data_IF_996268175158
#
_entry.id   IF_996268175158
#
_cell.length_a   1.000
_cell.length_b   1.000
_cell.length_c   1.000
_cell.angle_alpha   90.00
_cell.angle_beta   90.00
_cell.angle_gamma   90.00
#
_symmetry.space_group_name_H-M   'P 1'
#
loop_
_entity.id
_entity.type
_entity.pdbx_description
1 polymer ?
#
# COMPACT_ATOMS: atom_id res chain seq x y z
N UNK A 1 -40.11 31.79 2.72
CA UNK A 1 -38.80 31.95 2.22
C UNK A 1 -38.83 32.59 1.05
N UNK A 2 -38.79 33.89 0.81
CA UNK A 2 -38.27 34.76 -0.23
C UNK A 2 -38.16 33.94 -1.15
N UNK A 3 -39.57 33.81 -2.68
CA UNK A 3 -39.11 33.55 -3.78
C UNK A 3 -38.27 34.09 -4.66
N UNK A 4 -36.91 33.99 -4.43
CA UNK A 4 -35.50 34.51 -5.09
C UNK A 4 -36.48 34.30 -6.81
N UNK A 5 -36.57 35.06 -7.69
CA UNK A 5 -36.29 34.68 -8.93
C UNK A 5 -35.74 34.68 -9.52
N UNK A 6 -35.03 33.28 -9.98
CA UNK A 6 -34.08 32.54 -10.49
C UNK A 6 -34.11 33.54 -11.83
N UNK A 7 -32.94 33.94 -12.35
CA UNK A 7 -32.99 34.64 -13.70
C UNK A 7 -32.79 33.62 -14.54
N UNK A 8 -32.91 34.00 -15.65
CA UNK A 8 -32.86 33.03 -16.95
C UNK A 8 -31.34 32.94 -17.83
N UNK A 9 -31.12 32.06 -18.18
CA UNK A 9 -29.76 31.89 -18.16
C UNK A 9 -29.41 30.73 -19.99
N UNK A 10 -28.43 31.22 -20.21
CA UNK A 10 -27.88 30.57 -21.83
C UNK A 10 -26.96 29.44 -21.26
N UNK A 11 -26.65 28.34 -21.40
CA UNK A 11 -26.07 27.20 -21.31
C UNK A 11 -25.06 26.61 -22.19
N UNK A 12 -23.79 26.72 -22.39
CA UNK A 12 -22.96 26.20 -22.73
C UNK A 12 -22.33 24.87 -22.84
N UNK A 13 -22.25 23.95 -23.32
CA UNK A 13 -21.83 22.50 -23.17
C UNK A 13 -20.83 21.93 -23.88
N UNK A 14 -19.42 22.03 -23.23
CA UNK A 14 -18.28 20.98 -24.16
C UNK A 14 -18.21 19.54 -23.76
N UNK A 15 -19.01 18.87 -24.36
CA UNK A 15 -19.19 17.65 -24.09
C UNK A 15 -17.68 16.69 -24.28
N UNK A 16 -16.97 15.82 -23.40
CA UNK A 16 -16.26 14.98 -23.62
C UNK A 16 -16.01 13.94 -22.78
N UNK A 17 -14.45 13.92 -22.06
CA UNK A 17 -13.85 13.00 -21.04
C UNK A 17 -13.48 13.61 -19.78
N UNK A 18 -12.99 14.94 -20.31
CA UNK A 18 -13.91 16.41 -19.72
C UNK A 18 -15.33 17.35 -19.97
N UNK A 19 -16.11 17.66 -19.12
CA UNK A 19 -16.98 18.52 -19.56
C UNK A 19 -16.83 19.89 -19.05
N UNK A 20 -16.76 20.78 -20.18
CA UNK A 20 -17.23 22.58 -20.33
C UNK A 20 -18.23 22.50 -19.75
N UNK A 21 -18.69 23.14 -18.99
CA UNK A 21 -20.09 24.00 -18.78
C UNK A 21 -20.07 25.26 -18.30
N UNK A 22 -20.25 26.43 -19.35
CA UNK A 22 -20.67 27.55 -18.92
C UNK A 22 -22.06 28.10 -18.84
N UNK A 23 -22.11 29.04 -18.15
CA UNK A 23 -23.40 29.67 -17.80
C UNK A 23 -23.48 31.24 -18.05
N UNK A 24 -24.06 31.99 -18.81
CA UNK A 24 -24.47 33.21 -18.65
C UNK A 24 -26.07 33.42 -18.55
N UNK A 25 -26.00 34.94 -18.08
CA UNK A 25 -27.42 35.75 -17.69
C UNK A 25 -28.02 36.03 -19.96
N UNK A 26 -29.54 36.47 -19.36
CA UNK A 26 -29.52 37.59 -21.03
C UNK A 26 -29.14 38.55 -21.35
N UNK A 27 -27.92 39.15 -20.48
CA UNK A 27 -27.11 39.96 -20.70
C UNK A 27 -26.16 40.17 -20.95
N UNK A 28 -24.89 38.76 -21.39
CA UNK A 28 -24.36 38.80 -21.28
C UNK A 28 -23.06 38.13 -20.07
N UNK A 29 -23.39 38.89 -19.23
CA UNK A 29 -22.72 38.56 -17.50
C UNK A 29 -22.36 36.72 -17.28
N UNK A 30 -21.02 36.25 -16.88
CA UNK A 30 -21.03 35.30 -16.62
C UNK A 30 -21.50 34.91 -15.11
N UNK A 31 -22.21 33.74 -15.26
CA UNK A 31 -22.83 33.44 -13.62
C UNK A 31 -21.53 32.50 -13.28
N UNK A 32 -21.56 31.23 -14.42
CA UNK A 32 -20.66 29.92 -13.67
C UNK A 32 -19.77 29.81 -14.61
N UNK A 33 -18.23 29.37 -15.16
CA UNK A 33 -17.29 28.71 -15.92
C UNK A 33 -16.86 27.50 -14.97
N UNK A 34 -17.05 26.51 -15.58
CA UNK A 34 -16.45 25.57 -14.65
C UNK A 34 -16.23 23.89 -15.58
N UNK A 35 -15.60 23.13 -15.46
CA UNK A 35 -14.89 21.55 -16.11
C UNK A 35 -14.20 20.58 -15.49
N UNK A 36 -15.05 19.45 -15.34
CA UNK A 36 -14.49 18.56 -14.56
C UNK A 36 -14.09 17.07 -15.65
N UNK A 37 -13.36 16.21 -15.22
CA UNK A 37 -12.63 15.18 -15.54
C UNK A 37 -13.87 14.02 -14.88
N UNK A 38 -14.53 13.29 -15.72
CA UNK A 38 -15.75 12.37 -15.33
C UNK A 38 -16.63 12.84 -14.83
N UNK A 39 -17.10 14.26 -15.08
CA UNK A 39 -18.36 14.71 -14.67
C UNK A 39 -19.73 14.22 -15.08
N UNK A 40 -20.66 13.80 -14.36
CA UNK A 40 -22.20 13.05 -14.82
C UNK A 40 -22.81 13.84 -16.02
N UNK A 41 -23.77 13.71 -16.55
CA UNK A 41 -24.73 14.25 -16.78
C UNK A 41 -25.75 15.29 -15.91
N UNK A 42 -26.17 13.98 -14.61
CA UNK A 42 -26.69 14.91 -13.66
C UNK A 42 -26.13 15.88 -12.84
N UNK A 43 -24.81 15.52 -12.90
CA UNK A 43 -24.00 16.69 -12.04
C UNK A 43 -24.47 17.60 -12.66
N UNK A 44 -23.88 17.88 -13.69
CA UNK A 44 -24.16 19.32 -14.99
C UNK A 44 -26.05 19.72 -14.46
N UNK A 45 -26.91 18.78 -14.59
CA UNK A 45 -27.85 19.21 -14.30
C UNK A 45 -28.49 19.74 -12.75
N UNK A 46 -27.65 19.61 -11.97
CA UNK A 46 -28.12 19.81 -10.72
C UNK A 46 -27.26 21.36 -10.22
N UNK A 47 -25.77 21.43 -10.59
CA UNK A 47 -24.90 22.84 -11.45
C UNK A 47 -26.01 23.97 -11.71
N UNK A 48 -26.45 23.54 -12.64
CA UNK A 48 -27.41 24.35 -14.33
C UNK A 48 -28.37 24.52 -13.35
N UNK A 49 -29.25 23.92 -12.71
CA UNK A 49 -30.51 24.59 -11.57
C UNK A 49 -30.01 25.10 -10.60
N UNK A 50 -29.04 24.90 -9.86
CA UNK A 50 -28.81 25.62 -8.35
C UNK A 50 -28.07 27.13 -8.67
N UNK A 51 -27.91 27.34 -10.10
CA UNK A 51 -27.67 28.72 -10.43
C UNK A 51 -28.72 29.31 -11.03
N UNK A 52 -29.15 28.76 -11.89
CA UNK A 52 -30.38 29.38 -13.08
C UNK A 52 -31.49 28.98 -13.20
N UNK A 53 -32.24 29.48 -13.84
CA UNK A 53 -33.29 28.38 -15.32
C UNK A 53 -32.66 28.82 -16.62
N UNK A 54 -32.27 27.38 -17.25
CA UNK A 54 -31.73 27.53 -18.38
C UNK A 54 -32.34 27.67 -19.31
N UNK A 55 -32.54 28.55 -20.55
CA UNK A 55 -33.76 29.40 -21.38
C UNK A 55 -32.94 28.86 -23.01
N UNK A 56 -31.32 28.58 -22.90
CA UNK A 56 -30.92 28.07 -24.33
C UNK A 56 -29.75 27.19 -24.06
N UNK A 57 -29.47 26.00 -24.43
CA UNK A 57 -28.41 25.15 -24.30
C UNK A 57 -27.81 25.09 -25.63
N UNK A 58 -26.36 25.54 -25.60
CA UNK A 58 -25.63 25.66 -26.75
C UNK A 58 -24.42 24.89 -26.77
N UNK A 59 -23.95 24.28 -27.68
CA UNK A 59 -23.08 23.73 -28.45
C UNK A 59 -21.66 24.47 -29.51
N UNK A 60 -20.40 24.33 -29.54
CA UNK A 60 -19.62 24.87 -30.14
C UNK A 60 -19.38 23.91 -31.74
N UNK A 61 -19.93 22.72 -31.56
CA UNK A 61 -20.07 21.99 -32.69
C UNK A 61 -21.23 21.33 -33.32
N UNK A 62 -21.23 21.22 -34.79
CA UNK A 62 -21.98 20.56 -35.52
C UNK A 62 -21.65 19.56 -36.34
N UNK A 63 -22.81 18.25 -35.63
CA UNK A 63 -23.76 18.11 -35.43
C UNK A 63 -24.13 18.39 -34.08
N UNK A 64 -24.87 18.54 -33.47
CA UNK A 64 -25.08 19.27 -31.79
C UNK A 64 -24.45 18.11 -31.22
N UNK A 65 -24.30 17.24 -30.12
CA UNK A 65 -23.87 16.38 -29.26
C UNK A 65 -25.11 15.48 -28.65
N UNK A 66 -25.46 14.21 -28.19
CA UNK A 66 -26.06 13.46 -27.62
C UNK A 66 -26.47 13.83 -26.75
N UNK A 67 -25.41 14.39 -25.80
CA UNK A 67 -25.55 14.90 -24.36
C UNK A 67 -26.15 16.35 -23.86
N UNK A 68 -25.77 16.99 -25.23
CA UNK A 68 -26.37 18.79 -24.90
C UNK A 68 -27.79 18.50 -25.56
N UNK A 69 -28.36 17.31 -26.07
CA UNK A 69 -29.67 17.42 -26.60
C UNK A 69 -30.35 16.89 -25.31
N UNK A 70 -29.94 16.04 -24.80
CA UNK A 70 -30.19 15.20 -23.61
C UNK A 70 -30.73 16.84 -22.33
N UNK A 71 -29.56 17.26 -22.36
CA UNK A 71 -29.61 18.28 -21.11
C UNK A 71 -30.87 19.36 -21.53
N UNK A 72 -30.82 19.74 -22.72
CA UNK A 72 -31.83 20.33 -23.11
C UNK A 72 -33.11 20.14 -22.94
N UNK A 73 -33.39 18.54 -23.36
CA UNK A 73 -34.71 18.37 -23.27
C UNK A 73 -34.99 18.45 -21.53
N UNK A 74 -34.35 17.44 -20.70
CA UNK A 74 -34.44 17.74 -19.16
C UNK A 74 -35.12 19.33 -18.94
N UNK A 75 -34.82 20.36 -19.75
CA UNK A 75 -34.64 21.57 -18.89
C UNK A 75 -36.35 22.25 -20.21
N UNK A 76 -36.28 21.65 -21.30
CA UNK A 76 -37.24 22.18 -22.46
C UNK A 76 -36.52 23.14 -22.64
N UNK A 77 -35.13 23.83 -23.04
CA UNK A 77 -34.69 24.60 -23.55
C UNK A 77 -34.52 24.14 -24.52
N UNK A 78 -34.28 25.81 -25.24
CA UNK A 78 -33.76 25.97 -26.83
C UNK A 78 -32.41 25.48 -27.51
N UNK A 79 -32.19 24.30 -28.20
CA UNK A 79 -30.69 24.12 -28.59
C UNK A 79 -30.50 24.92 -30.20
N UNK A 80 -30.11 25.63 -30.08
CA UNK A 80 -29.36 26.60 -31.49
C UNK A 80 -28.54 25.52 -32.17
N UNK A 81 -28.96 25.02 -33.46
CA UNK A 81 -27.65 24.42 -34.24
C UNK A 81 -27.03 25.31 -35.30
N UNK A 82 -25.96 24.92 -34.98
CA UNK A 82 -24.69 25.71 -35.62
C UNK A 82 -24.92 25.26 -37.23
N UNK A 83 -24.48 26.22 -38.22
CA UNK A 83 -24.11 25.78 -39.64
C UNK A 83 -23.12 25.45 -39.58
N UNK A 84 -21.85 25.39 -39.04
CA UNK A 84 -20.43 25.06 -39.10
C UNK A 84 -19.58 25.22 -36.97
N UNK A 85 -19.54 24.02 -36.98
CA UNK A 85 -18.30 24.00 -35.73
C UNK A 85 -17.13 25.15 -36.15
N UNK A 86 -17.56 25.24 -34.87
CA UNK A 86 -16.58 26.81 -34.06
C UNK A 86 -15.19 26.29 -34.23
N UNK A 87 -14.44 27.26 -34.88
CA UNK A 87 -13.05 27.00 -35.15
C UNK A 87 -12.03 27.22 -34.13
N UNK A 88 -10.85 27.04 -33.78
CA UNK A 88 -10.24 27.51 -32.74
C UNK A 88 -9.91 29.06 -32.47
N UNK A 89 -9.70 29.71 -33.43
CA UNK A 89 -9.76 31.17 -33.52
C UNK A 89 -10.55 31.56 -33.61
N UNK A 90 -12.03 31.61 -33.62
CA UNK A 90 -13.39 32.03 -33.32
C UNK A 90 -13.89 31.88 -32.22
N UNK A 91 -13.51 30.89 -31.56
CA UNK A 91 -13.70 30.24 -29.74
C UNK A 91 -12.85 31.32 -28.91
N UNK A 92 -11.19 31.39 -29.49
CA UNK A 92 -10.62 32.65 -28.80
C UNK A 92 -11.17 34.20 -29.08
N UNK A 93 -11.57 34.17 -30.19
CA UNK A 93 -11.94 35.85 -30.44
C UNK A 93 -12.89 35.98 -29.49
N UNK A 94 -14.09 35.36 -29.82
CA UNK A 94 -15.38 35.36 -28.72
C UNK A 94 -15.15 35.49 -27.96
N UNK A 95 -14.34 34.70 -27.13
CA UNK A 95 -14.51 34.63 -25.34
C UNK A 95 -13.46 35.80 -24.77
N UNK A 96 -11.82 35.87 -25.47
CA UNK A 96 -11.14 37.24 -24.91
C UNK A 96 -11.12 38.19 -25.55
N UNK A 97 -11.95 38.01 -26.83
CA UNK A 97 -12.40 39.75 -27.21
C UNK A 97 -14.07 40.45 -26.36
N UNK A 98 -14.40 39.62 -25.73
CA UNK A 98 -15.39 40.00 -24.80
C UNK A 98 -15.24 39.97 -23.35
N UNK A 99 -13.74 40.18 -23.09
CA UNK A 99 -12.98 40.32 -21.80
C UNK A 99 -13.65 38.76 -20.10
N UNK A 100 -14.11 37.76 -21.07
CA UNK A 100 -14.26 36.80 -20.13
C UNK A 100 -12.92 35.95 -19.66
N UNK A 101 -12.99 35.39 -18.52
CA UNK A 101 -11.68 34.64 -17.88
C UNK A 101 -12.50 32.92 -18.07
N UNK A 102 -11.17 31.87 -18.09
CA UNK A 102 -11.49 30.83 -18.36
C UNK A 102 -10.09 30.12 -18.07
N UNK A 103 -9.88 28.95 -17.51
CA UNK A 103 -8.81 28.30 -17.05
C UNK A 103 -8.43 27.13 -18.06
N UNK A 104 -8.78 26.81 -18.84
CA UNK A 104 -8.45 25.80 -19.91
C UNK A 104 -9.31 25.94 -20.72
N UNK A 105 -8.99 24.96 -21.98
CA UNK A 105 -9.73 24.55 -23.22
C UNK A 105 -11.13 24.20 -23.44
N UNK A 106 -11.78 23.69 -21.77
CA UNK A 106 -12.79 22.79 -22.47
C UNK A 106 -13.91 24.18 -21.41
N UNK A 107 -13.47 25.03 -20.83
CA UNK A 107 -14.20 25.83 -20.29
C UNK A 107 -14.57 26.80 -21.18
N UNK A 108 -12.83 27.29 -21.95
CA UNK A 108 -13.38 28.23 -23.35
C UNK A 108 -14.14 27.66 -24.43
N UNK A 109 -13.76 26.63 -24.91
CA UNK A 109 -15.27 26.02 -25.53
C UNK A 109 -16.92 25.94 -25.30
N UNK A 110 -17.19 25.57 -23.69
CA UNK A 110 -17.99 25.70 -23.34
C UNK A 110 -18.50 27.06 -23.60
N UNK A 111 -17.86 27.92 -22.88
CA UNK A 111 -18.49 29.57 -23.04
C UNK A 111 -18.55 30.09 -24.32
N UNK A 112 -17.74 29.88 -25.12
CA UNK A 112 -17.73 30.11 -26.56
C UNK A 112 -19.12 29.47 -27.03
N UNK A 113 -19.73 28.88 -27.01
CA UNK A 113 -20.99 28.27 -27.00
C UNK A 113 -21.96 29.07 -26.85
N UNK A 114 -21.78 29.39 -25.43
CA UNK A 114 -22.51 30.85 -24.59
C UNK A 114 -22.87 31.70 -25.60
N UNK A 115 -21.59 32.42 -25.73
CA UNK A 115 -21.30 33.57 -26.35
C UNK A 115 -22.15 33.42 -28.05
N UNK A 116 -21.57 32.40 -28.70
CA UNK A 116 -21.97 32.46 -30.09
C UNK A 116 -23.25 32.78 -29.86
N UNK A 117 -24.11 31.96 -29.15
CA UNK A 117 -25.60 32.03 -29.12
C UNK A 117 -26.18 32.99 -28.39
N UNK A 118 -25.69 33.89 -27.49
CA UNK A 118 -26.15 35.04 -27.32
C UNK A 118 -25.69 35.79 -28.42
N UNK A 119 -24.93 35.89 -29.00
CA UNK A 119 -24.12 37.37 -30.08
C UNK A 119 -26.05 36.89 -31.32
N UNK A 120 -26.40 35.41 -31.56
CA UNK A 120 -27.61 35.33 -32.42
C UNK A 120 -28.97 36.01 -31.61
N UNK A 121 -28.85 35.91 -30.72
CA UNK A 121 -30.20 36.47 -30.14
C UNK A 121 -30.18 37.95 -29.90
N UNK A 122 -29.15 38.42 -29.79
CA UNK A 122 -28.85 40.02 -29.46
C UNK A 122 -29.65 41.08 -30.01
N UNK A 123 -29.51 40.82 -31.30
CA UNK A 123 -30.19 41.59 -31.93
C UNK A 123 -32.38 41.51 -31.50
N UNK A 124 -32.71 40.40 -30.84
CA UNK A 124 -33.62 40.30 -30.84
C UNK A 124 -34.08 40.84 -29.19
N UNK A 125 -33.17 40.04 -28.63
CA UNK A 125 -32.98 40.42 -27.44
C UNK A 125 -32.92 42.80 -26.92
N UNK A 126 -32.19 42.83 -27.70
CA UNK A 126 -32.50 44.29 -28.14
C UNK A 126 -33.68 45.33 -28.63
N UNK A 127 -34.47 44.42 -29.29
CA UNK A 127 -35.88 44.69 -29.93
C UNK A 127 -37.00 44.63 -28.73
N UNK A 128 -36.75 43.82 -27.52
CA UNK A 128 -37.72 42.96 -26.77
C UNK A 128 -37.53 44.56 -25.68
N UNK A 129 -36.16 44.70 -25.29
CA UNK A 129 -35.90 45.76 -24.66
C UNK A 129 -36.55 46.98 -24.76
N UNK A 130 -36.36 47.63 -26.07
CA UNK A 130 -37.17 48.60 -26.75
C UNK A 130 -38.71 48.75 -26.75
N UNK A 131 -39.49 47.29 -26.71
CA UNK A 131 -40.90 47.18 -27.41
C UNK A 131 -41.67 47.20 -25.89
N UNK A 132 -40.64 46.87 -24.84
CA UNK A 132 -41.03 46.40 -23.67
C UNK A 132 -41.75 47.76 -22.92
N UNK A 133 -43.07 47.98 -22.67
CA UNK A 133 -43.20 48.97 -21.92
C UNK A 133 -43.22 48.82 -20.70
N UNK A 134 -42.65 50.26 -19.48
CA UNK A 134 -42.45 50.25 -18.61
C UNK A 134 -43.78 49.23 -17.65
N UNK A 135 -43.28 48.77 -17.07
CA UNK A 135 -44.02 47.82 -15.93
C UNK A 135 -43.93 46.20 -16.28
N UNK A 136 -43.56 46.06 -17.61
CA UNK A 136 -43.57 44.46 -17.74
C UNK A 136 -42.39 43.76 -17.69
N UNK A 137 -41.98 42.85 -16.97
CA UNK A 137 -41.13 41.92 -16.94
C UNK A 137 -40.37 41.31 -17.79
N UNK A 138 -39.06 42.65 -18.67
CA UNK A 138 -38.13 42.52 -20.06
C UNK A 138 -37.74 41.14 -20.10
N UNK A 139 -37.39 40.14 -18.92
CA UNK A 139 -36.72 39.33 -19.05
C UNK A 139 -37.65 37.62 -19.55
N UNK A 140 -38.78 37.59 -18.59
CA UNK A 140 -39.79 37.38 -19.31
C UNK A 140 -40.49 37.29 -20.71
N UNK A 141 -40.30 38.57 -20.99
CA UNK A 141 -40.18 38.76 -22.68
C UNK A 141 -39.69 37.99 -23.55
N UNK A 142 -38.14 38.56 -22.71
CA UNK A 142 -37.08 37.40 -23.68
C UNK A 142 -37.41 35.73 -23.80
N UNK A 143 -37.66 35.63 -22.84
CA UNK A 143 -37.74 34.25 -22.93
C UNK A 143 -38.65 33.80 -23.42
N UNK A 144 -39.89 34.39 -23.67
CA UNK A 144 -41.23 34.02 -24.41
C UNK A 144 -40.73 33.85 -25.93
N UNK A 145 -40.36 34.84 -26.07
CA UNK A 145 -39.37 35.56 -27.44
C UNK A 145 -38.34 34.00 -28.30
N UNK A 146 -37.91 33.48 -26.98
CA UNK A 146 -36.71 32.58 -27.26
C UNK A 146 -37.64 31.51 -27.65
N UNK A 147 -38.88 30.83 -27.45
CA UNK A 147 -40.01 29.71 -27.04
C UNK A 147 -40.70 29.97 -28.49
N UNK A 148 -40.08 31.48 -29.31
CA UNK A 148 -40.93 30.86 -30.61
C UNK A 148 -42.40 32.25 -31.09
N UNK A 149 -42.49 32.78 -29.47
CA UNK A 149 -43.83 33.93 -29.83
C UNK A 149 -43.38 35.15 -30.20
N UNK A 150 -44.23 35.82 -30.94
CA UNK A 150 -43.45 37.08 -31.27
C UNK A 150 -43.59 38.15 -30.25
N UNK A 151 -43.06 39.57 -30.54
CA UNK A 151 -42.75 40.32 -29.23
C UNK A 151 -43.88 40.91 -28.80
N UNK A 152 -44.67 41.07 -29.77
CA UNK A 152 -46.49 41.66 -29.02
C UNK A 152 -46.97 41.01 -28.48
N UNK A 153 -47.51 39.68 -29.02
CA UNK A 153 -48.29 38.18 -27.89
C UNK A 153 -47.65 38.43 -26.32
N UNK A 154 -46.03 38.35 -26.94
CA UNK A 154 -45.60 37.73 -25.71
C UNK A 154 -45.78 38.90 -24.71
N UNK A 155 -45.65 39.99 -24.99
CA UNK A 155 -46.00 41.64 -23.59
C UNK A 155 -47.53 41.79 -23.61
N UNK A 156 -48.75 41.41 -24.57
CA UNK A 156 -50.15 41.21 -24.79
C UNK A 156 -50.32 40.26 -23.07
N UNK A 157 -49.70 39.13 -23.54
CA UNK A 157 -50.06 38.14 -22.31
C UNK A 157 -49.61 38.73 -20.84
N UNK A 158 -47.83 39.14 -20.56
CA UNK A 158 -47.70 39.62 -19.85
C UNK A 158 -48.63 40.55 -18.95
N UNK A 159 -49.23 41.67 -20.12
CA UNK A 159 -50.38 42.72 -19.23
C UNK A 159 -51.46 41.56 -18.75
N UNK A 160 -52.41 40.88 -19.93
CA UNK A 160 -53.26 40.26 -19.23
C UNK A 160 -53.07 39.37 -18.34
N UNK A 161 -52.30 38.90 -17.61
CA UNK A 161 -52.15 38.25 -16.67
C UNK A 161 -51.81 39.02 -15.28
N UNK A 162 -51.58 40.30 -15.66
CA UNK A 162 -51.26 41.09 -14.50
C UNK A 162 -52.33 42.01 -14.06
N UNK A 163 -53.16 41.93 -15.64
CA UNK A 163 -54.90 42.58 -15.22
C UNK A 163 -55.56 41.54 -14.16
N UNK A 164 -55.09 40.53 -14.94
CA UNK A 164 -56.53 39.18 -13.85
C UNK A 164 -55.72 39.05 -12.42
N UNK A 165 -54.64 39.22 -12.55
CA UNK A 165 -54.20 39.10 -11.09
C UNK A 165 -54.37 40.61 -10.23
N UNK A 166 -54.54 41.88 -10.83
CA UNK A 166 -55.36 42.85 -10.18
C UNK A 166 -56.70 43.05 -10.28
N UNK A 167 -56.91 42.24 -11.17
CA UNK A 167 -59.00 42.08 -10.49
C UNK A 167 -59.44 41.37 -10.05
N UNK A 168 -58.86 39.89 -9.78
CA UNK A 168 -58.83 39.09 -8.58
C UNK A 168 -58.64 39.59 -7.55
N UNK A 169 -57.77 41.11 -6.69
CA UNK A 169 -57.61 40.89 -5.88
C UNK A 169 -58.92 42.58 -4.99
N UNK A 170 -59.91 42.86 -6.30
CA UNK A 170 -60.87 43.39 -6.30
C UNK A 170 -61.99 43.28 -6.27
N UNK A 171 -62.32 41.72 -6.67
CA UNK A 171 -63.80 41.09 -6.72
C UNK A 171 -63.88 40.27 -5.64
N UNK A 172 -63.02 40.41 -4.73
CA UNK A 172 -63.69 39.68 -3.39
C UNK A 172 -64.29 40.48 -2.31
N UNK A 173 -64.53 41.63 -2.67
CA UNK A 173 -65.22 43.07 -2.27
C UNK A 173 -67.18 43.05 -2.46
N UNK A 174 -67.36 42.46 -3.80
CA UNK A 174 -69.12 43.28 -4.06
C UNK A 174 -69.93 41.62 -5.11
N UNK A 175 -70.51 40.75 -4.19
CA UNK A 175 -71.45 40.26 -4.56
C UNK A 175 -72.76 40.78 -4.26
N UNK A 176 -73.68 40.91 -5.45
CA UNK A 176 -74.61 40.70 -5.43
C UNK A 176 -75.36 41.90 -6.32
N UNK A 177 -76.12 41.52 -7.95
CA UNK A 177 -77.03 41.78 -7.87
C UNK A 177 -76.70 41.23 -10.35
N UNK A 178 -77.87 40.61 -10.57
CA UNK A 178 -78.43 40.47 -11.18
C UNK A 178 -78.62 39.16 -12.63
N UNK A 179 -80.17 38.26 -12.45
CA UNK A 179 -79.64 37.42 -13.20
C UNK A 179 -80.42 38.03 -14.35
N UNK A 180 -79.70 37.69 -15.61
CA UNK A 180 -80.48 36.79 -16.96
C UNK A 180 -79.28 36.00 -17.21
N UNK A 181 -77.89 35.96 -16.77
CA UNK A 181 -76.80 35.34 -17.69
C UNK A 181 -76.64 33.88 -16.89
N UNK A 182 -77.08 33.50 -15.51
CA UNK A 182 -76.76 32.00 -14.88
C UNK A 182 -76.48 30.80 -15.66
N UNK A 183 -77.67 30.97 -16.86
CA UNK A 183 -77.44 29.54 -17.20
C UNK A 183 -76.60 29.49 -18.04
N UNK A 184 -75.65 30.27 -19.01
CA UNK A 184 -74.71 29.81 -19.19
C UNK A 184 -72.96 30.47 -18.32
N UNK A 185 -73.21 31.09 -17.28
CA UNK A 185 -72.10 31.27 -16.44
C UNK A 185 -72.13 29.45 -16.13
N UNK A 186 -73.12 28.85 -15.74
CA UNK A 186 -72.97 27.73 -14.71
C UNK A 186 -72.67 26.57 -15.73
N UNK A 187 -72.97 26.71 -16.99
CA UNK A 187 -72.07 25.66 -17.76
C UNK A 187 -70.93 26.09 -18.01
N UNK A 188 -70.43 27.15 -18.57
CA UNK A 188 -69.07 27.54 -18.45
C UNK A 188 -68.34 27.11 -17.38
N UNK A 189 -68.86 27.24 -16.13
CA UNK A 189 -68.80 26.53 -14.55
C UNK A 189 -68.38 25.08 -14.55
N UNK A 190 -69.26 24.30 -14.84
CA UNK A 190 -69.33 22.63 -15.40
C UNK A 190 -68.54 22.36 -15.93
N UNK A 191 -68.18 23.49 -16.84
CA UNK A 191 -67.02 23.19 -18.26
C UNK A 191 -65.85 23.17 -17.62
N UNK A 192 -65.09 23.82 -16.87
CA UNK A 192 -64.16 24.23 -15.81
C UNK A 192 -63.97 23.11 -14.86
N UNK A 193 -64.87 22.99 -14.08
CA UNK A 193 -65.22 22.06 -12.93
C UNK A 193 -64.40 20.59 -13.63
N UNK A 194 -65.33 19.79 -14.55
CA UNK A 194 -64.74 18.95 -15.66
C UNK A 194 -63.26 19.00 -16.07
N UNK A 195 -63.24 19.64 -16.59
CA UNK A 195 -61.47 20.09 -16.93
C UNK A 195 -60.04 20.22 -15.59
N UNK A 196 -60.76 20.68 -14.87
CA UNK A 196 -59.84 20.64 -13.44
C UNK A 196 -59.90 19.12 -12.61
N UNK A 197 -61.35 18.69 -12.83
CA UNK A 197 -61.30 16.96 -12.48
C UNK A 197 -60.63 16.19 -13.31
N UNK A 198 -60.36 16.50 -14.87
CA UNK A 198 -59.23 15.81 -15.38
C UNK A 198 -58.34 16.50 -15.60
N UNK A 199 -57.83 17.45 -15.08
CA UNK A 199 -56.01 17.25 -15.04
C UNK A 199 -55.76 16.46 -13.29
N UNK A 200 -56.54 16.71 -12.75
CA UNK A 200 -56.52 16.20 -11.12
C UNK A 200 -56.06 14.64 -11.47
N UNK A 201 -57.15 13.92 -12.26
CA UNK A 201 -57.06 12.65 -12.25
C UNK A 201 -55.54 12.01 -13.00
N UNK A 202 -54.97 13.21 -14.20
CA UNK A 202 -53.88 13.08 -15.24
C UNK A 202 -52.77 13.24 -13.47
N UNK A 203 -52.83 14.06 -12.83
CA UNK A 203 -51.89 14.24 -12.33
C UNK A 203 -51.82 13.55 -10.75
N UNK A 204 -52.85 13.00 -10.67
CA UNK A 204 -52.64 11.43 -9.54
C UNK A 204 -52.42 10.17 -10.52
N UNK A 205 -52.43 9.89 -11.69
CA UNK A 205 -51.80 9.37 -12.15
C UNK A 205 -50.57 9.07 -12.86
N UNK A 206 -50.02 10.56 -12.63
CA UNK A 206 -48.78 10.66 -13.13
C UNK A 206 -47.83 10.76 -11.89
N UNK A 207 -48.31 10.89 -10.75
CA UNK A 207 -47.94 10.87 -8.96
C UNK A 207 -48.16 9.82 -8.77
N UNK A 208 -48.26 8.87 -9.10
CA UNK A 208 -48.19 7.14 -8.80
C UNK A 208 -47.32 6.64 -9.21
N UNK A 209 -47.19 7.08 -10.56
CA UNK A 209 -46.02 6.63 -11.72
C UNK A 209 -44.63 7.02 -11.39
N UNK A 210 -44.86 8.53 -10.99
CA UNK A 210 -43.08 8.86 -10.36
C UNK A 210 -43.42 8.29 -9.85
N UNK A 211 -44.00 7.72 -8.22
CA UNK A 211 -44.03 6.95 -6.76
C UNK A 211 -43.12 5.86 -7.09
N UNK A 212 -44.18 4.99 -8.08
CA UNK A 212 -43.39 4.25 -8.31
C UNK A 212 -41.88 3.68 -9.18
N UNK A 213 -41.47 4.61 -9.78
CA UNK A 213 -40.38 4.97 -10.37
C UNK A 213 -39.10 5.29 -9.52
N UNK A 214 -39.56 5.86 -8.22
CA UNK A 214 -39.04 6.27 -6.97
C UNK A 214 -38.60 5.13 -6.17
N UNK A 215 -39.44 4.38 -6.02
CA UNK A 215 -39.66 3.03 -5.33
C UNK A 215 -38.23 2.26 -6.07
N UNK A 216 -38.49 1.89 -7.63
CA UNK A 216 -37.66 1.44 -8.04
C UNK A 216 -35.87 1.88 -8.12
N UNK A 217 -35.85 3.20 -8.47
CA UNK A 217 -34.43 3.49 -8.32
C UNK A 217 -33.93 3.25 -7.01
N UNK A 218 -35.08 3.61 -5.57
CA UNK A 218 -34.11 3.03 -4.44
C UNK A 218 -33.56 1.51 -4.34
N UNK A 219 -34.38 0.57 -4.84
CA UNK A 219 -34.41 -0.62 -4.59
C UNK A 219 -33.08 -0.66 -5.52
N UNK A 220 -32.88 -0.31 -6.52
CA UNK A 220 -31.69 -0.39 -7.15
C UNK A 220 -30.18 0.44 -6.76
N UNK A 221 -30.49 1.47 -6.40
CA UNK A 221 -29.22 1.76 -5.09
C UNK A 221 -29.25 1.24 -4.05
N UNK A 222 -29.97 0.54 -3.47
CA UNK A 222 -30.24 -0.45 -2.73
C UNK A 222 -28.99 -1.73 -2.97
N UNK A 223 -29.54 -2.11 -4.33
CA UNK A 223 -28.22 -3.44 -5.07
C UNK A 223 -27.28 -3.03 -5.06
N UNK A 224 -27.09 -1.93 -5.55
CA UNK A 224 -25.44 -1.17 -6.09
C UNK A 224 -24.93 -1.00 -4.66
N UNK A 225 -25.73 -0.46 -3.73
CA UNK A 225 -24.73 -0.33 -2.14
C UNK A 225 -24.36 -1.71 -1.85
N UNK A 226 -24.91 -2.73 -1.96
CA UNK A 226 -24.93 -4.02 -1.11
C UNK A 226 -24.09 -4.35 -2.47
N UNK A 227 -23.76 -4.31 -3.55
CA UNK A 227 -22.78 -4.92 -4.53
C UNK A 227 -21.41 -3.81 -4.75
N UNK A 228 -21.25 -2.74 -3.90
CA UNK A 228 -20.43 -2.10 -3.42
C UNK A 228 -19.50 -2.22 -2.36
N UNK A 229 -20.38 -3.15 -1.45
CA UNK A 229 -20.13 -3.34 0.09
C UNK A 229 -19.20 -4.42 0.27
N UNK A 230 -19.85 -5.74 -1.30
CA UNK A 230 -19.71 -6.90 -1.35
C UNK A 230 -17.97 -6.72 -1.82
N UNK A 231 -17.68 -6.11 -2.82
CA UNK A 231 -16.78 -5.83 -3.31
C UNK A 231 -15.43 -4.94 -2.43
N UNK A 232 -15.86 -3.90 -1.85
CA UNK A 232 -14.92 -3.21 -0.72
C UNK A 232 -14.84 -4.52 0.08
N UNK A 233 -15.58 -5.68 0.71
CA UNK A 233 -15.31 -6.56 1.83
C UNK A 233 -14.16 -7.48 0.93
N UNK A 234 -14.32 -8.02 -0.20
CA UNK A 234 -13.52 -8.90 -1.31
C UNK A 234 -12.23 -7.83 -1.10
N UNK A 235 -11.76 -6.79 -1.55
CA UNK A 235 -10.58 -6.38 -1.87
C UNK A 235 -9.99 -5.86 -0.19
N UNK A 236 -10.85 -5.64 0.70
CA UNK A 236 -9.80 -5.66 1.93
C UNK A 236 -9.44 -7.14 2.34
N UNK A 237 -10.47 -7.96 1.95
CA UNK A 237 -9.88 -9.49 1.96
C UNK A 237 -8.10 -9.75 1.48
N UNK A 238 -8.15 -9.42 -0.27
CA UNK A 238 -7.18 -9.20 -0.74
C UNK A 238 -5.91 -8.88 -0.20
N UNK A 239 -6.12 -7.10 0.43
CA UNK A 239 -5.43 -6.54 1.01
C UNK A 239 -4.75 -7.12 2.10
N UNK A 240 -5.47 -7.68 2.92
CA UNK A 240 -4.97 -8.68 4.19
C UNK A 240 -3.89 -9.63 3.56
N UNK A 241 -4.59 -10.84 2.86
CA UNK A 241 -3.46 -11.44 2.19
C UNK A 241 -2.40 -11.21 1.35
N UNK A 242 -2.36 -10.06 0.74
CA UNK A 242 -0.87 -9.10 0.30
C UNK A 242 -0.03 -8.89 1.43
N UNK A 243 -0.98 -8.33 2.55
CA UNK A 243 0.01 -7.83 3.71
C UNK A 243 0.52 -8.99 4.42
N UNK A 244 -0.34 -10.29 4.55
CA UNK A 244 0.15 -11.23 4.88
C UNK A 244 1.38 -12.10 4.44
N UNK A 245 1.45 -12.54 2.98
CA UNK A 245 2.28 -12.74 2.10
C UNK A 245 3.93 -11.35 2.34
N UNK A 246 3.35 -10.23 2.41
CA UNK A 246 4.50 -9.42 2.52
C UNK A 246 5.60 -9.44 3.59
N UNK A 247 4.27 -9.81 4.70
CA UNK A 247 5.09 -10.63 6.28
C UNK A 247 5.78 -11.80 6.15
N UNK A 248 5.22 -12.69 5.44
CA UNK A 248 5.64 -13.96 5.35
C UNK A 248 7.25 -13.53 4.18
N UNK A 249 7.34 -13.16 3.35
CA UNK A 249 8.47 -12.68 2.65
C UNK A 249 9.64 -12.58 3.32
N UNK A 250 8.97 -11.65 4.08
CA UNK A 250 10.61 -10.43 5.03
C UNK A 250 10.73 -11.49 6.01
N UNK A 251 9.82 -12.32 6.43
CA UNK A 251 10.04 -13.06 7.54
C UNK A 251 11.18 -14.83 6.87
N UNK A 252 10.95 -14.90 5.41
CA UNK A 252 11.75 -15.77 5.06
C UNK A 252 13.36 -15.23 4.37
N UNK A 253 13.34 -14.00 4.10
CA UNK A 253 14.55 -13.25 4.20
C UNK A 253 15.28 -13.44 5.26
N UNK A 254 14.97 -13.30 6.29
CA UNK A 254 15.74 -13.17 7.41
C UNK A 254 15.97 -14.17 7.98
N UNK A 255 15.25 -15.25 7.69
CA UNK A 255 15.75 -16.87 8.00
C UNK A 255 16.41 -17.18 7.15
N UNK A 256 16.25 -17.25 6.04
CA UNK A 256 17.73 -17.41 4.86
C UNK A 256 18.74 -16.54 5.60
N UNK A 257 18.78 -15.39 5.54
CA UNK A 257 20.07 -14.99 6.31
C UNK A 257 20.50 -15.28 7.33
N UNK A 258 20.02 -15.63 8.16
CA UNK A 258 20.11 -16.28 9.71
C UNK A 258 21.14 -17.46 9.31
N UNK A 259 19.92 -18.39 8.23
CA UNK A 259 20.63 -19.60 7.98
C UNK A 259 21.91 -19.31 7.29
N UNK A 260 22.47 -18.74 6.20
CA UNK A 260 23.81 -18.45 5.72
C UNK A 260 24.42 -18.36 6.57
N UNK A 261 24.58 -17.51 7.85
CA UNK A 261 25.15 -17.20 8.85
C UNK A 261 25.65 -18.51 9.68
N UNK A 262 24.52 -18.98 10.06
CA UNK A 262 24.82 -20.59 10.88
C UNK A 262 25.85 -21.49 9.57
N UNK A 263 25.33 -21.17 8.64
CA UNK A 263 25.96 -22.70 7.67
C UNK A 263 27.76 -21.88 7.53
N UNK A 264 27.78 -20.92 7.39
CA UNK A 264 29.04 -19.64 7.41
C UNK A 264 29.71 -20.15 8.90
N UNK A 265 29.47 -20.28 9.72
CA UNK A 265 30.05 -20.29 11.22
C UNK A 265 29.83 -22.03 10.70
N UNK A 266 29.35 -22.82 10.58
CA UNK A 266 29.54 -24.50 10.53
C UNK A 266 30.76 -24.54 10.06
N UNK A 267 30.97 -24.29 8.97
CA UNK A 267 31.59 -24.31 8.18
C UNK A 267 33.37 -24.07 8.51
N UNK A 268 33.58 -22.41 9.35
CA UNK A 268 34.38 -22.54 10.30
C UNK A 268 34.68 -23.11 11.22
N UNK A 269 33.44 -23.62 11.87
CA UNK A 269 33.94 -24.34 12.97
C UNK A 269 34.23 -25.76 12.62
N UNK A 270 33.79 -26.12 11.70
CA UNK A 270 34.56 -27.29 10.82
C UNK A 270 35.82 -27.44 10.17
N UNK A 271 36.39 -26.29 10.15
CA UNK A 271 37.38 -26.37 9.70
C UNK A 271 38.90 -25.99 11.06
N UNK A 272 38.59 -25.30 11.76
CA UNK A 272 39.18 -25.65 13.51
C UNK A 272 39.20 -26.80 14.25
N UNK A 273 37.55 -27.50 13.80
CA UNK A 273 37.95 -29.14 14.81
C UNK A 273 38.45 -29.72 13.62
N UNK A 274 38.83 -29.83 12.26
CA UNK A 274 39.83 -31.08 11.78
C UNK A 274 40.94 -30.48 11.70
N UNK A 275 41.36 -29.49 11.96
CA UNK A 275 43.22 -28.48 12.25
C UNK A 275 43.44 -29.12 13.70
N UNK A 276 42.37 -29.07 15.00
CA UNK A 276 42.74 -29.75 16.13
C UNK A 276 42.57 -31.01 16.18
N UNK A 277 41.56 -32.26 15.37
CA UNK A 277 41.76 -33.13 15.38
C UNK A 277 43.33 -33.92 14.49
N UNK A 278 43.56 -33.20 13.55
CA UNK A 278 45.15 -33.49 13.17
C UNK A 278 46.13 -33.00 14.31
N UNK A 279 45.51 -32.41 15.55
CA UNK A 279 46.68 -32.30 16.66
C UNK A 279 46.46 -33.38 17.54
N UNK A 280 45.36 -34.20 17.30
CA UNK A 280 44.97 -35.28 18.41
C UNK A 280 44.64 -36.56 17.48
N UNK A 281 45.98 -36.97 17.75
CA UNK A 281 46.10 -38.37 18.30
C UNK A 281 46.14 -39.92 17.21
N UNK A 282 46.73 -40.74 17.10
CA UNK A 282 46.76 -42.04 16.25
C UNK A 282 45.87 -42.63 17.10
N UNK A 283 44.72 -43.40 16.58
CA UNK A 283 44.06 -44.50 17.14
C UNK A 283 44.55 -45.25 17.83
N UNK A 284 44.01 -45.12 19.23
CA UNK A 284 45.05 -46.51 20.26
C UNK A 284 45.87 -46.07 20.62
N UNK A 285 46.64 -44.54 20.06
CA UNK A 285 47.76 -44.09 20.93
C UNK A 285 47.71 -43.44 22.50
N UNK A 286 48.29 -43.26 23.17
CA UNK A 286 48.13 -42.58 24.46
C UNK A 286 49.46 -41.46 24.35
N UNK A 287 49.21 -40.32 24.48
CA UNK A 287 50.14 -39.33 24.11
C UNK A 287 50.94 -39.38 25.78
N UNK A 288 52.42 -39.15 25.28
CA UNK A 288 53.58 -38.93 26.64
C UNK A 288 54.32 -38.11 25.65
N UNK A 289 55.21 -37.44 27.31
CA UNK A 289 56.12 -36.59 26.88
C UNK A 289 57.55 -36.82 26.91
N UNK A 290 58.30 -36.28 26.02
CA UNK A 290 59.49 -36.26 25.51
C UNK A 290 60.16 -35.52 25.84
N UNK A 291 61.64 -36.17 26.68
CA UNK A 291 62.59 -35.56 26.42
C UNK A 291 63.83 -35.85 26.17
N UNK A 292 64.42 -35.34 25.63
CA UNK A 292 65.48 -35.70 24.86
C UNK A 292 67.04 -36.30 25.45
N UNK A 293 67.30 -35.88 26.42
CA UNK A 293 68.15 -36.19 27.65
C UNK A 293 67.59 -36.17 29.03
N UNK A 294 68.67 -37.29 29.15
CA UNK A 294 68.21 -37.41 31.19
C UNK A 294 69.08 -36.08 31.58
N UNK A 295 68.85 -35.48 31.52
CA UNK A 295 69.89 -34.01 32.36
C UNK A 295 68.86 -33.07 33.30
N UNK A 296 69.53 -32.42 34.35
CA UNK A 296 68.62 -31.19 35.11
C UNK A 296 67.87 -30.44 34.30
N UNK A 297 68.62 -29.56 33.41
CA UNK A 297 68.78 -28.45 32.83
C UNK A 297 67.37 -28.60 31.16
N UNK A 298 67.53 -30.34 30.85
CA UNK A 298 66.40 -30.88 29.88
C UNK A 298 65.11 -30.82 30.44
N UNK A 299 65.45 -31.46 31.66
CA UNK A 299 64.16 -31.70 32.79
C UNK A 299 63.02 -29.95 32.92
N UNK A 300 64.15 -28.69 33.34
CA UNK A 300 63.26 -28.15 33.84
C UNK A 300 62.74 -27.23 32.23
N UNK A 301 63.63 -27.64 31.21
CA UNK A 301 63.01 -26.91 30.11
C UNK A 301 62.49 -27.59 29.44
N UNK A 302 61.93 -28.75 29.90
CA UNK A 302 60.67 -29.26 29.46
C UNK A 302 59.38 -29.21 30.19
N UNK A 303 59.87 -28.85 31.84
CA UNK A 303 58.47 -28.40 32.43
C UNK A 303 58.41 -26.78 32.17
N UNK A 304 59.10 -26.12 31.59
CA UNK A 304 58.94 -24.81 31.06
C UNK A 304 57.95 -24.91 30.12
N UNK A 305 58.29 -25.66 29.03
CA UNK A 305 58.19 -25.78 27.26
C UNK A 305 56.22 -26.27 27.27
N UNK A 306 56.15 -27.28 28.18
CA UNK A 306 55.02 -27.98 28.17
C UNK A 306 54.15 -28.22 29.30
N UNK A 307 54.81 -28.14 30.76
CA UNK A 307 54.45 -28.90 31.94
C UNK A 307 54.74 -30.02 32.27
N UNK A 308 55.30 -30.31 33.06
CA UNK A 308 55.51 -31.82 33.83
C UNK A 308 54.60 -32.26 34.87
N UNK A 309 53.63 -32.65 34.79
CA UNK A 309 52.30 -32.59 35.98
C UNK A 309 52.08 -33.91 36.45
N UNK A 310 51.28 -34.35 37.82
CA UNK A 310 51.31 -35.71 38.17
C UNK A 310 50.39 -36.32 37.21
N UNK A 311 50.74 -38.29 36.95
CA UNK A 311 50.06 -38.90 36.41
C UNK A 311 50.84 -38.78 34.80
N UNK A 312 51.48 -37.79 34.40
CA UNK A 312 52.18 -37.71 33.20
C UNK A 312 53.42 -39.40 33.38
N UNK A 313 53.51 -39.44 31.53
CA UNK A 313 54.13 -40.33 31.77
C UNK A 313 55.53 -39.58 30.30
N UNK A 314 56.61 -40.23 30.62
CA UNK A 314 57.81 -39.53 30.11
C UNK A 314 58.72 -40.65 29.24
N UNK A 315 59.07 -40.29 28.51
CA UNK A 315 59.82 -40.89 27.46
C UNK A 315 61.10 -40.03 27.53
N UNK A 316 62.21 -41.00 27.69
CA UNK A 316 63.41 -40.42 27.62
C UNK A 316 64.55 -41.15 26.72
N UNK A 317 65.05 -40.17 25.53
CA UNK A 317 65.46 -40.10 23.88
C UNK A 317 67.06 -41.43 24.60
N UNK A 318 67.67 -40.46 25.20
CA UNK A 318 68.71 -40.51 26.28
C UNK A 318 69.03 -41.07 27.22
N UNK A 319 68.18 -41.72 27.70
CA UNK A 319 68.64 -42.51 29.50
C UNK A 319 69.99 -42.57 30.41
N UNK A 320 70.89 -41.80 29.63
CA UNK A 320 72.23 -42.37 30.16
C UNK A 320 72.68 -40.99 30.78
N UNK A 321 72.28 -40.07 30.86
CA UNK A 321 73.10 -39.06 31.32
C UNK A 321 73.02 -38.28 32.53
N UNK A 322 71.96 -39.23 33.23
CA UNK A 322 71.04 -38.57 34.60
C UNK A 322 71.29 -39.74 35.48
N UNK A 323 71.54 -39.67 36.95
CA UNK A 323 71.69 -39.99 38.05
C UNK A 323 70.08 -40.00 39.30
N UNK A 324 70.47 -40.76 40.29
CA UNK A 324 69.64 -40.07 41.47
C UNK A 324 69.02 -38.77 41.57
N UNK A 325 70.13 -38.19 41.54
CA UNK A 325 69.76 -36.29 41.56
C UNK A 325 68.25 -36.20 40.45
N UNK A 326 68.38 -36.77 39.44
CA UNK A 326 67.52 -36.04 37.93
C UNK A 326 66.26 -36.86 38.01
N UNK A 327 66.60 -38.29 38.54
CA UNK A 327 65.58 -39.29 39.06
C UNK A 327 64.41 -38.54 39.77
N UNK A 328 64.87 -38.19 41.26
CA UNK A 328 64.39 -37.48 42.28
C UNK A 328 63.53 -36.44 41.71
N UNK A 329 64.34 -35.46 41.18
CA UNK A 329 63.32 -34.70 40.28
C UNK A 329 62.53 -34.90 39.45
N UNK A 330 62.19 -35.57 38.75
CA UNK A 330 60.88 -36.01 37.68
C UNK A 330 60.41 -36.91 39.11
N UNK A 331 60.45 -37.79 40.08
CA UNK A 331 60.04 -38.40 40.71
C UNK A 331 59.02 -37.33 41.43
N UNK A 332 59.62 -36.39 42.21
CA UNK A 332 59.40 -34.77 43.04
C UNK A 332 57.78 -34.21 41.62
N UNK A 333 58.42 -34.26 40.78
CA UNK A 333 56.91 -33.73 39.54
C UNK A 333 55.89 -34.95 39.59
N UNK A 334 55.82 -36.14 39.86
CA UNK A 334 54.90 -36.82 40.21
C UNK A 334 54.20 -37.69 38.74
N UNK A 335 54.94 -37.81 38.24
CA UNK A 335 55.26 -38.51 36.92
C UNK A 335 54.63 -40.34 37.02
N UNK A 336 53.73 -40.75 36.34
CA UNK A 336 53.04 -42.21 36.32
C UNK A 336 54.38 -43.30 35.93
N UNK A 337 55.05 -42.99 35.06
CA UNK A 337 56.23 -43.89 34.54
C UNK A 337 56.81 -43.76 33.71
N UNK A 338 58.00 -44.05 33.23
CA UNK A 338 59.47 -43.66 32.74
C UNK A 338 59.37 -44.61 31.62
N UNK A 339 59.35 -44.28 30.36
CA UNK A 339 60.15 -45.34 29.05
C UNK A 339 61.54 -44.85 28.72
N UNK A 340 62.41 -45.56 28.38
CA UNK A 340 64.10 -44.99 28.19
C UNK A 340 63.82 -45.43 27.07
N UNK A 341 65.11 -45.00 25.63
CA UNK A 341 65.34 -45.33 24.62
C UNK A 341 66.72 -46.08 24.65
N UNK A 342 68.18 -45.49 25.55
CA UNK A 342 68.97 -45.76 25.79
C UNK A 342 68.78 -46.00 27.41
N UNK A 343 69.97 -46.83 28.22
CA UNK A 343 69.82 -47.78 29.37
C UNK A 343 70.28 -46.43 30.48
N UNK A 344 69.41 -46.62 31.21
CA UNK A 344 69.52 -45.66 32.46
C UNK A 344 70.50 -46.08 33.67
N UNK A 345 71.31 -44.88 34.37
CA UNK A 345 72.41 -45.46 35.06
C UNK A 345 71.47 -46.82 36.43
N UNK A 346 71.79 -47.25 36.76
CA UNK A 346 72.06 -48.39 38.26
C UNK A 346 71.17 -47.33 39.06
N UNK A 347 71.97 -46.04 39.29
CA UNK A 347 71.75 -45.23 40.40
C UNK A 347 69.63 -44.79 40.42
N UNK A 348 69.55 -44.19 39.05
CA UNK A 348 68.28 -43.81 38.53
C UNK A 348 67.11 -44.86 38.73
N UNK A 349 67.62 -46.07 38.10
CA UNK A 349 66.57 -46.97 38.58
C UNK A 349 66.11 -47.21 39.29
N UNK A 350 67.13 -47.20 40.57
CA UNK A 350 67.00 -47.75 42.00
C UNK A 350 66.21 -46.90 42.30
N UNK A 351 65.78 -45.78 42.13
CA UNK A 351 65.78 -44.36 42.56
C UNK A 351 63.86 -43.86 42.65
N UNK A 352 64.00 -44.19 41.15
CA UNK A 352 62.82 -44.71 40.59
C UNK A 352 61.78 -45.61 41.27
N UNK A 353 62.39 -46.77 41.03
CA UNK A 353 61.96 -47.70 42.23
C UNK A 353 61.68 -47.51 44.11
N UNK A 354 62.02 -46.98 44.21
CA UNK A 354 61.88 -46.18 45.53
C UNK A 354 60.92 -44.93 45.40
N UNK A 355 60.67 -44.46 44.92
CA UNK A 355 59.46 -43.47 44.46
C UNK A 355 58.27 -44.53 44.03
N UNK A 356 58.38 -45.90 43.86
CA UNK A 356 57.27 -46.81 43.26
C UNK A 356 56.93 -46.08 41.65
N UNK A 357 57.75 -45.67 41.15
CA UNK A 357 57.73 -45.26 39.32
C UNK A 357 57.89 -46.66 38.72
N UNK A 358 57.21 -46.96 37.51
CA UNK A 358 58.00 -48.28 37.01
C UNK A 358 59.05 -47.79 35.58
N UNK A 359 59.96 -48.37 35.52
CA UNK A 359 60.56 -47.70 34.38
C UNK A 359 60.62 -48.82 33.28
N UNK A 360 60.62 -48.48 32.05
CA UNK A 360 60.53 -49.44 30.68
C UNK A 360 61.50 -49.56 29.92
N UNK A 361 61.84 -50.35 29.48
CA UNK A 361 62.67 -49.93 27.89
C UNK A 361 61.88 -49.96 26.60
N UNK A 362 62.34 -49.33 25.75
CA UNK A 362 61.64 -49.11 24.17
C UNK A 362 61.40 -50.14 24.08
N UNK A 363 61.93 -51.22 24.33
CA UNK A 363 61.74 -52.57 23.19
C UNK A 363 60.79 -53.34 24.15
N UNK A 364 60.21 -53.06 25.69
CA UNK A 364 59.42 -53.14 26.21
C UNK A 364 57.88 -52.75 25.79
N UNK A 365 58.15 -50.90 25.19
CA UNK A 365 57.10 -50.75 25.08
C UNK A 365 57.42 -49.46 23.58
N UNK A 366 57.15 -50.17 22.22
CA UNK A 366 57.38 -49.27 20.96
C UNK A 366 56.53 -48.35 20.96
N UNK A 367 57.13 -46.99 20.93
CA UNK A 367 56.86 -45.71 20.22
C UNK A 367 55.96 -46.03 19.00
N UNK A 368 54.56 -45.95 18.94
CA UNK A 368 53.46 -45.74 17.72
C UNK A 368 53.71 -44.45 16.44
N UNK A 369 54.33 -43.23 17.13
CA UNK A 369 54.72 -42.70 17.01
C UNK A 369 55.47 -41.34 17.37
N UNK A 370 56.84 -40.54 17.08
CA UNK A 370 57.39 -40.03 17.48
C UNK A 370 57.30 -38.47 16.68
N UNK A 371 57.26 -37.33 17.20
CA UNK A 371 57.08 -35.76 16.23
C UNK A 371 58.21 -35.36 16.49
N UNK A 372 59.20 -35.38 14.75
CA UNK A 372 59.89 -35.27 14.54
C UNK A 372 60.66 -33.80 15.13
N UNK A 373 59.94 -32.94 15.48
CA UNK A 373 60.30 -31.71 16.09
C UNK A 373 59.53 -31.35 17.05
N UNK A 374 58.63 -32.53 17.86
CA UNK A 374 57.62 -32.26 18.47
C UNK A 374 58.45 -32.55 20.10
N UNK A 375 57.61 -31.89 21.28
CA UNK A 375 57.41 -32.37 22.65
C UNK A 375 56.84 -33.55 22.88
N UNK A 376 55.98 -34.49 22.29
CA UNK A 376 55.37 -35.43 22.62
C UNK A 376 55.47 -36.88 21.87
N UNK A 377 55.19 -37.86 22.09
CA UNK A 377 55.18 -39.35 21.41
C UNK A 377 54.43 -39.89 21.89
N UNK A 378 53.91 -40.70 21.10
CA UNK A 378 52.76 -41.47 21.11
C UNK A 378 53.17 -43.61 21.19
N UNK A 379 52.42 -43.83 22.58
CA UNK A 379 52.67 -45.12 22.85
C UNK A 379 51.16 -46.26 22.62
N UNK A 380 51.10 -47.47 22.31
CA UNK A 380 49.91 -48.08 22.71
C UNK A 380 49.17 -47.96 24.24
N UNK A 381 48.02 -47.62 24.16
CA UNK A 381 47.55 -47.40 25.52
C UNK A 381 46.96 -48.65 25.97
N UNK A 382 47.25 -49.67 25.63
CA UNK A 382 46.61 -51.36 25.71
C UNK A 382 47.61 -51.53 26.38
N UNK A 383 48.75 -51.70 25.33
CA UNK A 383 50.41 -52.96 26.24
C UNK A 383 51.27 -51.69 27.23
N UNK A 384 50.74 -50.54 27.61
CA UNK A 384 51.55 -49.80 28.47
C UNK A 384 50.89 -50.15 29.75
N UNK A 385 48.95 -50.20 29.13
CA UNK A 385 48.54 -49.86 30.80
C UNK A 385 48.44 -51.61 31.06
N UNK A 386 48.33 -52.93 30.32
CA UNK A 386 48.70 -54.11 30.68
C UNK A 386 50.20 -53.91 31.42
N UNK A 387 51.38 -53.87 30.96
CA UNK A 387 52.72 -53.62 31.74
C UNK A 387 52.97 -53.00 32.73
N UNK A 388 52.10 -51.85 33.02
CA UNK A 388 51.91 -51.14 34.39
C UNK A 388 51.25 -51.92 35.13
N UNK A 389 50.36 -52.77 34.95
CA UNK A 389 49.52 -53.82 36.22
C UNK A 389 50.77 -54.60 36.36
N UNK A 390 51.51 -55.34 34.92
CA UNK A 390 52.37 -56.75 35.26
C UNK A 390 53.59 -56.19 36.29
N UNK A 391 53.66 -54.67 36.31
CA UNK A 391 54.68 -54.05 37.51
C UNK A 391 54.57 -54.14 38.62
N UNK A 392 52.88 -53.51 38.39
CA UNK A 392 52.31 -53.46 40.68
C UNK A 392 52.03 -54.94 40.52
N UNK A 393 51.22 -55.97 40.10
CA UNK A 393 51.55 -57.43 40.34
C UNK A 393 52.56 -58.08 41.06
N UNK A 394 54.04 -57.72 40.43
CA UNK A 394 55.73 -57.81 40.28
C UNK A 394 55.73 -57.58 41.97
N UNK A 395 55.39 -55.97 42.09
CA UNK A 395 56.11 -55.03 43.43
C UNK A 395 55.11 -55.73 44.52
N UNK A 396 54.20 -56.52 44.16
CA UNK A 396 53.09 -57.18 45.15
C UNK A 396 53.87 -58.30 46.09
N UNK A 397 54.49 -58.85 44.51
CA UNK A 397 54.85 -60.46 44.81
C UNK A 397 56.07 -60.74 45.91
N UNK A 398 56.80 -59.27 45.39
CA UNK A 398 58.30 -59.48 46.06
C UNK A 398 58.18 -58.65 47.76
N UNK A 399 57.07 -57.98 47.97
CA UNK A 399 56.55 -57.67 49.31
C UNK A 399 56.00 -58.48 50.03
N UNK A 400 55.54 -59.40 49.27
CA UNK A 400 54.87 -60.59 49.98
C UNK A 400 56.34 -61.98 50.60
N UNK A 401 57.15 -61.71 49.82
CA UNK A 401 58.33 -62.66 49.78
C UNK A 401 59.05 -61.80 51.22
N UNK A 402 59.76 -61.00 51.66
CA UNK A 402 60.04 -60.28 52.59
C UNK A 402 59.69 -60.39 53.90
N UNK A 403 58.45 -60.61 53.78
CA UNK A 403 57.53 -60.58 54.67
C UNK A 403 56.61 -62.08 55.54
N UNK A 404 58.00 -62.61 54.41
CA UNK A 404 57.46 -64.62 55.20
C UNK A 404 58.61 -64.94 55.58
#
# INVERSE_FOLDING_TARGET
>A
MAHVRRSYTIVGIDPGTTIGVAMLDLDGRPIDVFSSKNYSVSDAVARIISLGKPLIVASDVTPTPSMVKRISSIFSSLVPELDESLSLEEKIALTKGAGYEYKNAHERDALAACVNALKRYKKKFSQVQKKTPAGVDVEEVKAQVVKGVSISVAIDRLISLKQENKEVIKEERLEEKKSDDKSETILKLRRIIKQKEEKIEILEELMTSLKAMDAEKELKIRGLNHKLDSMRSERRRETAVIEEIRRRDNKIVRLREELKEKDELNAELKIILEELKGKRGVKGGKRIKLIKSFSHDAILDAHRRYGLKKGDIVFLEDGSGGGASTAELLAKKGISAVIYGKELSHFATNTFLAFSIPTFSIDDIPLLLKEENGDFAFVDQHLLNDKMKEWKAGKKRKEVILFR
#
